data_IF_597655864807
#
_entry.id   IF_597655864807
#
_cell.length_a   1.000
_cell.length_b   1.000
_cell.length_c   1.000
_cell.angle_alpha   90.00
_cell.angle_beta   90.00
_cell.angle_gamma   90.00
#
_symmetry.space_group_name_H-M   'P 1'
#
loop_
_entity.id
_entity.type
_entity.pdbx_description
1 polymer ?
#
# COMPACT_ATOMS: atom_id res chain seq x y z
N UNK A 1 -17.94 -17.05 13.56
CA UNK A 1 -18.18 -17.39 12.34
C UNK A 1 -16.89 -17.19 11.88
N UNK A 2 -16.28 -18.10 10.92
CA UNK A 2 -14.89 -18.01 9.90
C UNK A 2 -15.54 -17.10 8.91
N UNK A 3 -14.41 -15.89 8.52
CA UNK A 3 -14.75 -15.06 7.39
C UNK A 3 -13.01 -15.04 7.05
N UNK A 4 -13.07 -14.30 5.65
CA UNK A 4 -11.90 -14.03 5.25
C UNK A 4 -12.21 -12.40 4.51
N UNK A 5 -10.94 -11.86 4.55
CA UNK A 5 -10.58 -10.44 3.57
C UNK A 5 -9.51 -10.38 3.31
N UNK A 6 -9.35 -9.80 2.64
CA UNK A 6 -8.36 -9.08 1.60
C UNK A 6 -7.87 -8.30 1.97
N UNK A 7 -6.08 -7.60 2.39
CA UNK A 7 -5.28 -6.32 2.34
C UNK A 7 -4.57 -6.26 1.45
N UNK A 8 -4.86 -4.86 0.93
CA UNK A 8 -3.68 -4.13 0.17
C UNK A 8 -3.76 -3.31 -0.01
N UNK A 9 -1.98 -2.36 -0.50
CA UNK A 9 -2.18 -0.92 0.03
C UNK A 9 -1.24 -1.12 -0.97
N UNK A 10 -0.79 0.44 -1.25
CA UNK A 10 0.03 1.03 -1.73
C UNK A 10 0.21 0.67 -3.53
N UNK A 11 -1.31 0.33 -4.03
CA UNK A 11 -0.89 0.10 -5.60
C UNK A 11 -0.39 0.88 -6.61
N UNK A 12 -0.68 2.40 -6.28
CA UNK A 12 -0.25 3.70 -6.88
C UNK A 12 -0.14 3.62 -8.74
N UNK A 13 -1.13 2.98 -8.51
CA UNK A 13 -1.87 3.37 -10.31
C UNK A 13 -1.60 4.61 -10.68
N UNK A 14 -1.26 4.62 -11.94
CA UNK A 14 -0.59 5.70 -13.00
C UNK A 14 0.78 6.58 -12.12
N UNK A 15 1.47 5.59 -11.35
CA UNK A 15 3.00 6.38 -10.90
C UNK A 15 3.80 6.46 -12.08
N UNK A 16 4.00 5.02 -13.16
CA UNK A 16 4.76 5.29 -14.55
C UNK A 16 4.27 6.21 -15.39
N UNK A 17 5.17 6.43 -16.02
CA UNK A 17 4.68 7.45 -17.41
C UNK A 17 5.26 6.51 -18.92
N UNK A 18 5.86 5.65 -19.05
CA UNK A 18 6.15 4.95 -19.90
C UNK A 18 5.09 3.21 -19.42
N UNK A 19 4.61 3.71 -21.00
CA UNK A 19 3.41 2.97 -21.35
C UNK A 19 3.36 1.81 -20.79
N UNK A 20 4.36 1.15 -21.12
CA UNK A 20 4.21 -0.54 -20.83
C UNK A 20 4.57 -1.08 -19.43
N UNK A 21 5.36 0.03 -18.41
CA UNK A 21 5.19 0.09 -17.01
C UNK A 21 4.10 0.34 -16.45
N UNK A 22 3.19 1.48 -16.97
CA UNK A 22 1.96 1.74 -16.80
C UNK A 22 0.79 0.49 -17.12
N UNK A 23 0.96 -0.15 -17.98
CA UNK A 23 -0.25 -1.04 -17.97
C UNK A 23 0.34 -2.73 -17.58
N UNK A 24 1.64 -2.34 -17.24
CA UNK A 24 2.03 -3.26 -16.24
C UNK A 24 1.67 -3.78 -14.74
N UNK A 25 1.43 -2.68 -14.26
CA UNK A 25 0.94 -2.08 -12.68
C UNK A 25 -0.32 -2.14 -12.59
N UNK A 26 -1.25 -1.93 -13.71
CA UNK A 26 -2.44 -1.91 -14.18
C UNK A 26 -2.83 -3.80 -14.59
N UNK A 27 -2.25 -4.09 -14.56
CA UNK A 27 -2.59 -5.24 -15.20
C UNK A 27 -2.02 -6.12 -13.45
N UNK A 28 -1.19 -5.81 -12.99
CA UNK A 28 -1.47 -6.21 -11.55
C UNK A 28 -2.15 -6.18 -10.92
N UNK A 29 -2.95 -4.92 -10.60
CA UNK A 29 -3.87 -4.38 -9.67
C UNK A 29 -5.43 -5.21 -10.33
N UNK A 30 -5.54 -5.47 -11.96
CA UNK A 30 -6.45 -6.40 -12.23
C UNK A 30 -6.26 -7.53 -11.58
N UNK A 31 -5.51 -7.68 -11.84
CA UNK A 31 -5.04 -9.95 -11.10
C UNK A 31 -5.06 -9.55 -9.47
N UNK A 32 -4.53 -9.18 -8.90
CA UNK A 32 -4.91 -8.62 -7.28
C UNK A 32 -6.49 -8.85 -7.08
N UNK A 33 -7.17 -7.77 -8.05
CA UNK A 33 -8.95 -7.93 -7.42
C UNK A 33 -9.65 -9.03 -7.87
N UNK A 34 -8.91 -9.60 -9.07
CA UNK A 34 -9.65 -11.24 -9.93
C UNK A 34 -9.40 -12.19 -8.68
N UNK A 35 -8.38 -12.49 -8.03
CA UNK A 35 -7.57 -13.17 -7.17
C UNK A 35 -8.30 -12.85 -6.04
N UNK A 36 -8.81 -11.71 -5.49
CA UNK A 36 -9.75 -11.65 -4.16
C UNK A 36 -10.96 -12.25 -4.61
N UNK A 37 -11.99 -12.04 -5.93
CA UNK A 37 -13.03 -12.83 -6.12
C UNK A 37 -12.95 -14.05 -6.26
N UNK A 38 -12.38 -14.83 -6.93
CA UNK A 38 -11.73 -16.54 -6.93
C UNK A 38 -11.26 -16.99 -5.96
N UNK A 39 -10.68 -16.28 -4.91
CA UNK A 39 -10.61 -17.08 -3.27
C UNK A 39 -11.83 -16.25 -2.19
N UNK A 40 -12.86 -15.97 -2.95
CA UNK A 40 -14.17 -15.45 -2.01
C UNK A 40 -14.11 -15.30 -1.03
N UNK A 41 -13.52 -13.61 -0.78
CA UNK A 41 -13.26 -13.30 0.26
C UNK A 41 -14.20 -12.19 0.58
N UNK A 42 -14.73 -12.24 1.97
CA UNK A 42 -15.93 -11.58 2.53
C UNK A 42 -16.05 -9.79 2.45
N UNK A 43 -14.40 -9.17 2.03
CA UNK A 43 -13.91 -8.24 2.45
C UNK A 43 -13.06 -8.12 1.57
N UNK A 44 -12.90 -6.39 1.36
CA UNK A 44 -11.54 -5.88 0.96
C UNK A 44 -11.13 -4.72 1.29
N UNK A 45 -9.59 -4.31 1.72
CA UNK A 45 -8.85 -3.57 2.60
C UNK A 45 -8.19 -2.88 1.67
N UNK A 46 -8.29 -1.31 1.53
CA UNK A 46 -6.78 -0.29 0.77
C UNK A 46 -5.99 -0.10 1.87
N UNK A 47 -5.51 -0.08 2.13
CA UNK A 47 -4.01 0.97 3.22
C UNK A 47 -3.58 1.96 2.58
N UNK A 48 -4.30 2.77 1.75
CA UNK A 48 -4.25 4.21 0.84
C UNK A 48 -3.24 3.72 -0.22
N UNK A 49 -2.78 4.61 -0.87
CA UNK A 49 -2.39 4.83 -2.17
C UNK A 49 -2.72 3.96 -3.45
N UNK A 50 -3.85 4.24 -3.41
CA UNK A 50 -4.71 3.36 -4.55
C UNK A 50 -4.43 4.35 -6.03
N UNK A 51 -3.87 5.54 -5.82
CA UNK A 51 -3.32 6.32 -6.72
C UNK A 51 -1.91 7.09 -6.21
N UNK A 52 -1.17 7.18 -7.34
CA UNK A 52 0.47 7.57 -7.08
C UNK A 52 0.08 9.05 -7.18
N UNK A 53 -1.31 9.85 -7.48
CA UNK A 53 -1.54 10.62 -7.40
C UNK A 53 -2.89 11.64 -7.18
N UNK A 54 -3.47 12.39 -6.45
CA UNK A 54 -4.81 12.93 -6.33
C UNK A 54 -5.46 13.29 -7.90
N UNK A 55 -4.98 13.27 -8.66
CA UNK A 55 -5.81 13.73 -9.83
C UNK A 55 -4.83 13.26 -10.67
N UNK A 56 -4.70 11.50 -11.14
CA UNK A 56 -4.09 11.04 -12.13
C UNK A 56 -4.46 10.91 -13.54
N UNK A 57 -4.32 10.85 -14.47
CA UNK A 57 -4.97 10.21 -15.91
C UNK A 57 -5.99 9.33 -15.57
N UNK A 58 -7.31 9.99 -16.60
CA UNK A 58 -8.30 9.04 -16.44
C UNK A 58 -8.75 8.16 -17.27
N UNK A 59 -7.92 7.92 -17.92
CA UNK A 59 -7.82 5.98 -18.39
C UNK A 59 -7.50 5.58 -17.35
N UNK A 60 -6.59 5.78 -16.47
CA UNK A 60 -6.37 5.03 -15.30
C UNK A 60 -7.37 5.28 -14.40
N UNK A 61 -7.74 6.35 -14.36
CA UNK A 61 -9.41 5.98 -13.12
C UNK A 61 -10.49 5.34 -13.86
N UNK A 62 -10.85 5.34 -14.89
CA UNK A 62 -11.54 4.52 -15.84
C UNK A 62 -11.40 2.59 -15.20
N UNK A 63 -10.26 2.60 -15.90
CA UNK A 63 -9.64 0.94 -15.73
C UNK A 63 -9.68 0.59 -14.19
N UNK A 64 -9.17 1.41 -13.44
CA UNK A 64 -9.11 0.89 -11.63
C UNK A 64 -10.95 0.77 -11.21
N UNK A 65 -11.72 2.05 -11.63
CA UNK A 65 -13.18 1.80 -11.52
C UNK A 65 -14.00 0.49 -12.29
N UNK A 66 -13.70 0.04 -13.36
CA UNK A 66 -14.36 -0.99 -13.91
C UNK A 66 -13.85 -2.50 -13.30
N UNK A 67 -12.49 -2.32 -12.58
CA UNK A 67 -11.65 -3.11 -11.54
C UNK A 67 -12.84 -3.10 -10.45
N UNK A 68 -13.05 -2.29 -9.56
CA UNK A 68 -13.40 -2.14 -8.57
C UNK A 68 -15.00 -2.16 -8.95
N UNK A 69 -15.51 -1.72 -10.10
CA UNK A 69 -16.86 -2.60 -10.17
C UNK A 69 -17.37 -4.14 -10.57
N UNK A 70 -16.63 -4.90 -11.11
CA UNK A 70 -16.54 -6.10 -11.13
C UNK A 70 -16.59 -6.81 -9.30
N UNK A 71 -15.46 -6.45 -8.80
CA UNK A 71 -15.68 -6.45 -7.32
C UNK A 71 -16.79 -6.28 -6.58
N UNK A 72 -17.49 -4.95 -6.28
CA UNK A 72 -19.10 -5.16 -6.12
C UNK A 72 -20.10 -5.71 -6.81
N UNK A 73 -19.88 -6.03 -7.80
CA UNK A 73 -20.86 -6.84 -8.86
C UNK A 73 -20.86 -8.55 -8.19
N UNK A 74 -19.38 -9.28 -7.65
CA UNK A 74 -19.15 -10.07 -7.12
C UNK A 74 -20.13 -9.99 -5.64
N UNK A 75 -20.05 -9.11 -5.03
CA UNK A 75 -20.85 -8.54 -4.10
C UNK A 75 -19.69 -8.66 -2.74
N UNK A 76 -18.79 -8.24 -3.11
CA UNK A 76 -17.41 -7.98 -1.95
C UNK A 76 -17.34 -6.55 -1.96
N UNK A 77 -17.97 -6.05 -0.55
CA UNK A 77 -17.43 -4.87 0.05
C UNK A 77 -16.24 -4.23 -0.12
N UNK A 78 -15.71 -3.47 -0.56
CA UNK A 78 -14.13 -2.48 -0.43
C UNK A 78 -13.69 -1.22 0.58
N UNK A 79 -13.44 -1.79 1.52
CA UNK A 79 -12.94 -0.40 2.53
C UNK A 79 -11.61 0.37 2.51
N UNK A 80 -11.28 1.79 2.37
CA UNK A 80 -9.98 2.24 1.52
C UNK A 80 -9.90 3.24 2.98
N UNK A 81 -8.74 3.44 2.84
CA UNK A 81 -8.31 4.82 3.42
C UNK A 81 -7.37 5.37 2.53
N UNK A 82 -7.08 6.97 2.67
CA UNK A 82 -6.22 7.69 2.06
C UNK A 82 -5.00 7.60 2.23
N UNK A 83 -3.88 7.14 1.20
CA UNK A 83 -2.39 6.94 1.44
C UNK A 83 -1.75 8.51 1.15
N UNK A 84 -0.53 8.99 1.29
CA UNK A 84 0.39 10.06 1.32
C UNK A 84 -0.08 10.30 0.02
N UNK A 85 -0.04 9.40 -0.92
CA UNK A 85 0.22 10.48 -2.28
C UNK A 85 -1.30 10.57 -2.92
N UNK A 86 -2.42 9.98 -2.70
CA UNK A 86 -3.84 10.48 -2.99
C UNK A 86 -4.84 11.50 -1.63
N UNK A 87 -3.61 11.41 -0.97
CA UNK A 87 -4.93 12.47 -0.30
C UNK A 87 -4.10 14.00 -0.70
N UNK A 88 -5.48 15.23 -0.44
CA UNK A 88 -5.19 16.25 -0.75
C UNK A 88 -6.01 17.46 0.30
N UNK A 89 -5.48 17.97 1.33
CA UNK A 89 -6.21 18.91 2.43
C UNK A 89 -7.06 19.86 1.39
N UNK A 90 -6.88 20.38 0.21
CA UNK A 90 -7.43 21.20 -0.13
C UNK A 90 -8.11 21.44 -1.61
N UNK A 91 -8.40 19.84 -2.05
CA UNK A 91 -9.01 19.27 -3.24
C UNK A 91 -9.77 18.35 -3.15
N UNK A 92 -10.41 18.29 -3.71
CA UNK A 92 -11.38 16.73 -4.28
C UNK A 92 -10.04 15.58 -5.06
N UNK A 93 -9.86 14.78 -4.09
CA UNK A 93 -9.24 13.72 -4.75
C UNK A 93 -10.20 12.63 -5.63
N UNK A 94 -9.27 12.19 -6.51
CA UNK A 94 -10.30 11.12 -7.50
C UNK A 94 -11.19 10.01 -6.69
N UNK A 95 -10.41 9.69 -5.64
CA UNK A 95 -10.51 8.77 -4.23
C UNK A 95 -12.48 9.54 -4.08
N UNK A 96 -12.58 10.30 -3.57
CA UNK A 96 -13.48 11.22 -3.39
C UNK A 96 -15.15 10.58 -4.60
N UNK A 97 -14.30 10.87 -5.45
CA UNK A 97 -15.43 10.90 -6.74
C UNK A 97 -15.68 9.27 -7.22
N UNK A 98 -14.33 8.32 -6.71
CA UNK A 98 -14.98 6.90 -6.67
C UNK A 98 -15.90 6.52 -5.32
N UNK A 99 -15.20 7.02 -4.62
CA UNK A 99 -16.00 6.99 -3.27
C UNK A 99 -17.44 7.00 -3.53
N UNK A 100 -17.87 8.41 -3.58
CA UNK A 100 -19.13 8.66 -4.21
C UNK A 100 -19.91 7.93 -5.09
N UNK A 101 -19.33 7.36 -5.87
CA UNK A 101 -19.88 6.68 -7.09
C UNK A 101 -20.42 5.16 -6.60
N UNK A 102 -19.70 4.95 -5.29
CA UNK A 102 -20.43 3.47 -4.76
C UNK A 102 -19.50 2.59 -4.72
N UNK A 103 -18.06 3.15 -5.35
CA UNK A 103 -16.98 1.75 -5.54
C UNK A 103 -16.42 0.90 -3.94
N UNK A 104 -16.54 2.54 -3.19
CA UNK A 104 -15.63 1.45 -2.36
C UNK A 104 -16.22 2.28 -0.98
N UNK A 105 -16.22 2.53 0.31
CA UNK A 105 -16.42 3.02 1.50
C UNK A 105 -14.90 3.53 1.85
N UNK A 106 -15.20 4.85 2.55
CA UNK A 106 -13.80 5.58 3.31
C UNK A 106 -14.09 5.24 4.46
N UNK A 107 -12.71 5.00 5.27
CA UNK A 107 -12.87 4.50 6.78
C UNK A 107 -12.05 5.68 7.23
N UNK A 108 -12.16 6.87 7.08
CA UNK A 108 -11.73 8.32 7.91
C UNK A 108 -12.69 9.25 8.12
N UNK A 109 -13.93 9.13 8.50
CA UNK A 109 -15.08 9.54 9.46
C UNK A 109 -14.67 9.75 10.96
N UNK A 110 -14.66 10.87 11.65
CA UNK A 110 -13.48 11.03 12.88
C UNK A 110 -14.73 11.86 13.91
N UNK A 111 -15.05 11.93 14.84
CA UNK A 111 -15.42 12.47 15.68
C UNK A 111 -14.21 13.30 16.89
N UNK A 112 -14.28 14.31 17.20
CA UNK A 112 -13.47 15.30 18.25
C UNK A 112 -14.45 14.63 19.93
N UNK A 113 -13.49 14.76 20.26
CA UNK A 113 -14.47 14.65 21.83
C UNK A 113 -13.03 15.37 23.09
N UNK A 114 -13.60 16.26 23.58
CA UNK A 114 -12.97 17.24 24.09
C UNK A 114 -12.99 18.87 23.32
N UNK A 115 -12.06 19.70 23.76
CA UNK A 115 -12.22 21.07 23.62
C UNK A 115 -10.31 21.24 23.59
N UNK A 116 -9.76 22.21 22.67
CA UNK A 116 -8.49 22.67 22.98
C UNK A 116 -7.27 21.73 22.31
N UNK A 117 -6.41 21.65 22.80
CA UNK A 117 -5.25 20.76 23.14
C UNK A 117 -5.20 19.43 23.41
N UNK A 118 -6.03 19.30 24.23
CA UNK A 118 -6.70 17.73 24.68
C UNK A 118 -7.25 17.21 24.43
N UNK A 119 -8.02 17.78 23.05
CA UNK A 119 -9.38 16.67 22.21
C UNK A 119 -8.25 15.89 21.78
N UNK A 120 -9.51 14.36 21.73
CA UNK A 120 -9.37 13.29 21.43
C UNK A 120 -9.49 13.15 20.34
N UNK A 121 -9.25 12.21 18.78
CA UNK A 121 -9.75 11.74 17.92
C UNK A 121 -10.32 10.60 17.81
N UNK A 122 -11.78 10.23 17.74
CA UNK A 122 -12.65 8.80 17.64
C UNK A 122 -12.99 8.79 16.27
N UNK A 123 -11.99 8.06 15.54
CA UNK A 123 -12.13 6.90 14.15
C UNK A 123 -13.79 6.47 14.49
N UNK A 124 -14.62 6.57 13.73
CA UNK A 124 -16.14 5.63 13.87
C UNK A 124 -15.89 4.28 13.17
N UNK A 125 -16.15 3.43 13.52
CA UNK A 125 -16.26 2.59 13.40
C UNK A 125 -17.28 1.75 12.18
N UNK A 126 -16.85 1.16 11.07
CA UNK A 126 -17.58 0.72 10.25
C UNK A 126 -18.02 -1.01 10.19
N UNK A 127 -19.02 -1.41 10.51
CA UNK A 127 -19.65 -2.77 10.95
C UNK A 127 -19.82 -3.30 9.60
N UNK A 128 -18.63 -4.09 9.01
CA UNK A 128 -19.14 -5.10 7.59
C UNK A 128 -20.28 -5.56 8.05
N UNK A 129 -21.40 -5.67 6.91
CA UNK A 129 -22.88 -6.12 7.13
C UNK A 129 -22.82 -7.87 7.27
N UNK A 130 -22.02 -8.37 6.16
CA UNK A 130 -21.55 -9.88 6.36
C UNK A 130 -20.71 -10.82 7.52
N UNK A 131 -19.98 -9.99 8.18
CA UNK A 131 -18.89 -10.72 8.74
C UNK A 131 -19.07 -10.19 10.40
N UNK A 132 -19.72 -8.92 10.42
CA UNK A 132 -19.61 -7.85 11.64
C UNK A 132 -18.28 -7.37 12.20
N UNK A 133 -17.16 -7.51 11.51
CA UNK A 133 -15.87 -7.08 11.85
C UNK A 133 -16.12 -5.74 11.83
N UNK A 134 -15.22 -4.85 12.53
CA UNK A 134 -15.39 -3.65 13.04
C UNK A 134 -14.01 -2.97 12.27
N UNK A 135 -14.68 -2.06 11.48
CA UNK A 135 -13.19 -1.62 10.74
C UNK A 135 -13.08 0.01 11.17
N UNK A 136 -11.89 0.96 11.48
CA UNK A 136 -12.11 1.86 11.92
C UNK A 136 -10.35 2.19 11.26
N UNK A 137 -9.98 3.79 11.13
CA UNK A 137 -8.81 3.37 9.96
C UNK A 137 -8.70 5.33 10.09
N UNK A 138 -7.52 5.30 9.80
CA UNK A 138 -6.88 6.73 9.58
C UNK A 138 -6.36 7.31 8.56
N UNK A 139 -6.10 8.38 8.05
CA UNK A 139 -5.34 8.22 6.30
C UNK A 139 -3.94 8.72 7.08
N UNK A 140 -3.28 7.84 5.85
CA UNK A 140 -1.87 8.52 5.46
C UNK A 140 -1.85 9.89 5.07
N UNK A 141 -1.28 10.94 5.49
CA UNK A 141 -0.71 12.07 4.62
C UNK A 141 0.99 12.76 4.28
N UNK A 142 1.10 13.45 3.26
CA UNK A 142 2.54 13.67 3.06
C UNK A 142 3.30 14.04 4.51
N UNK A 143 4.74 14.23 4.45
CA UNK A 143 5.23 14.19 5.64
C UNK A 143 4.71 13.89 6.76
N UNK A 144 4.39 12.78 7.02
CA UNK A 144 3.69 12.11 8.17
C UNK A 144 3.00 13.58 9.02
N UNK A 145 2.10 14.11 8.46
CA UNK A 145 1.25 15.05 9.36
C UNK A 145 0.36 14.50 9.63
N UNK A 146 -0.35 13.20 9.79
CA UNK A 146 -1.17 12.89 10.49
C UNK A 146 -0.99 12.34 11.44
N UNK A 147 0.08 12.18 11.90
CA UNK A 147 0.95 11.48 12.95
C UNK A 147 0.30 11.85 14.45
N UNK A 148 0.18 13.49 14.06
CA UNK A 148 -0.58 14.35 15.20
C UNK A 148 -1.96 13.62 15.55
N UNK A 149 -2.61 13.20 14.63
CA UNK A 149 -3.77 12.81 15.02
C UNK A 149 -3.97 11.15 15.48
N UNK A 150 -2.92 10.38 15.11
CA UNK A 150 -2.62 9.48 16.05
C UNK A 150 -2.20 9.45 17.19
N UNK A 151 -1.06 10.72 17.73
CA UNK A 151 -1.38 11.00 19.25
C UNK A 151 -2.42 11.60 19.82
N UNK A 152 -3.37 12.29 19.07
CA UNK A 152 -4.54 12.09 20.04
C UNK A 152 -5.48 10.95 19.96
N UNK A 153 -5.23 10.02 19.09
CA UNK A 153 -6.28 8.76 19.06
C UNK A 153 -6.98 8.53 20.91
N UNK A 154 -8.20 8.34 20.86
CA UNK A 154 -8.78 7.70 22.02
C UNK A 154 -8.80 6.47 22.15
N UNK A 155 -7.78 5.87 22.99
CA UNK A 155 -7.37 4.92 22.66
C UNK A 155 -8.62 4.15 23.55
N UNK A 156 -9.07 4.44 24.75
CA UNK A 156 -9.81 4.00 25.70
C UNK A 156 -11.27 3.82 24.78
N UNK A 157 -11.88 4.67 23.73
CA UNK A 157 -12.94 4.53 23.57
C UNK A 157 -12.39 3.58 22.36
N UNK A 158 -11.71 3.40 21.33
CA UNK A 158 -11.65 2.48 20.17
C UNK A 158 -11.35 1.13 21.05
N UNK A 159 -10.63 0.53 22.32
CA UNK A 159 -10.73 -0.56 22.99
C UNK A 159 -12.06 -1.24 23.79
N UNK A 160 -12.68 -0.55 23.82
CA UNK A 160 -14.15 -0.68 24.71
C UNK A 160 -14.69 -1.03 23.65
N UNK A 161 -15.07 -0.67 21.94
CA UNK A 161 -15.52 -1.39 21.50
C UNK A 161 -15.29 -2.85 21.24
N UNK A 162 -16.76 -3.68 21.71
CA UNK A 162 -16.38 -5.47 21.21
C UNK A 162 -15.83 -6.07 20.14
N UNK A 163 -15.71 -7.44 19.98
CA UNK A 163 -15.85 -8.25 18.67
C UNK A 163 -14.32 -8.12 18.11
N UNK A 164 -14.36 -8.11 16.90
CA UNK A 164 -13.41 -8.48 15.73
C UNK A 164 -13.17 -6.97 15.31
N UNK A 165 -12.18 -6.65 15.27
CA UNK A 165 -11.81 -5.41 14.95
C UNK A 165 -9.97 -5.13 14.52
N UNK A 166 -10.76 -4.29 12.92
CA UNK A 166 -9.72 -4.30 12.03
C UNK A 166 -9.15 -2.85 11.98
N UNK A 167 -8.10 -1.93 12.28
CA UNK A 167 -7.55 -0.95 11.80
C UNK A 167 -6.65 -0.65 11.21
N UNK A 168 -7.07 0.04 10.02
CA UNK A 168 -6.58 0.25 8.68
C UNK A 168 -6.13 1.94 8.70
N UNK A 169 -4.65 1.73 8.18
CA UNK A 169 -3.93 2.65 8.50
C UNK A 169 -2.71 3.00 7.30
N UNK A 170 -2.45 4.30 7.19
CA UNK A 170 -1.19 4.24 5.76
C UNK A 170 -0.01 5.03 7.00
N UNK A 171 1.02 4.34 7.39
CA UNK A 171 2.49 5.47 7.73
C UNK A 171 3.23 4.14 8.43
N UNK A 172 4.91 4.55 8.03
CA UNK A 172 5.56 3.80 8.59
C UNK A 172 5.57 3.44 10.11
N UNK A 173 5.90 2.63 10.43
CA UNK A 173 6.48 2.43 12.05
C UNK A 173 8.06 2.35 12.20
N UNK A 174 8.23 3.08 13.19
CA UNK A 174 9.91 3.12 13.95
C UNK A 174 10.25 1.47 13.93
N UNK A 175 9.16 0.75 14.57
CA UNK A 175 10.04 -0.72 15.25
C UNK A 175 10.27 -1.69 13.74
N UNK A 176 9.13 -1.66 12.71
CA UNK A 176 9.03 -2.12 11.72
C UNK A 176 9.73 -1.88 10.21
N UNK A 177 10.48 -0.51 10.34
CA UNK A 177 11.31 0.05 9.52
C UNK A 177 12.48 -0.79 8.57
N UNK A 178 12.36 -1.13 7.53
CA UNK A 178 13.09 -2.04 6.99
C UNK A 178 14.72 -1.01 7.19
N UNK A 179 15.80 -1.42 6.74
CA UNK A 179 17.07 -1.01 6.85
C UNK A 179 17.25 -0.12 5.73
N UNK A 180 16.61 -0.02 4.56
CA UNK A 180 16.86 0.78 3.39
C UNK A 180 16.08 1.97 3.64
N UNK A 181 14.99 1.83 4.90
CA UNK A 181 14.37 3.23 4.99
C UNK A 181 14.39 3.63 6.37
N UNK A 182 15.74 3.77 6.70
CA UNK A 182 15.56 3.82 8.06
C UNK A 182 15.59 5.13 8.35
N UNK A 183 15.89 6.18 7.82
CA UNK A 183 15.70 7.18 7.64
C UNK A 183 14.50 8.10 7.46
N UNK A 184 13.50 7.08 6.91
CA UNK A 184 12.18 7.54 6.09
C UNK A 184 11.25 7.50 7.68
N UNK A 185 10.60 9.21 6.91
CA UNK A 185 9.59 9.49 8.43
C UNK A 185 8.61 8.30 8.80
N UNK A 186 8.39 7.81 9.96
CA UNK A 186 7.69 7.11 10.86
C UNK A 186 7.17 7.57 11.80
N UNK A 187 6.26 7.09 12.49
CA UNK A 187 5.75 6.93 14.26
C UNK A 187 6.02 5.48 14.96
N UNK A 188 6.14 6.10 16.31
CA UNK A 188 6.32 4.87 17.18
C UNK A 188 4.68 4.28 17.01
N UNK A 189 5.01 2.85 16.94
CA UNK A 189 4.02 1.76 17.08
C UNK A 189 2.74 1.96 18.19
N UNK A 190 3.30 2.45 19.48
CA UNK A 190 2.71 3.21 20.50
C UNK A 190 1.38 4.06 19.98
N UNK A 191 1.87 4.69 19.19
CA UNK A 191 0.64 5.56 18.49
C UNK A 191 -0.41 4.72 17.67
N UNK A 192 -0.34 3.93 17.39
CA UNK A 192 -1.43 3.07 17.23
C UNK A 192 -2.30 2.47 18.41
N UNK A 193 -4.01 2.33 18.09
CA UNK A 193 -4.61 2.09 19.18
C UNK A 193 -4.72 0.72 19.75
N UNK A 194 -4.56 0.10 20.74
CA UNK A 194 -4.24 -1.21 20.96
C UNK A 194 -5.60 -1.71 21.27
N UNK A 195 -5.60 -2.93 21.27
CA UNK A 195 -6.51 -4.31 21.93
C UNK A 195 -7.31 -4.00 20.32
N UNK A 196 -6.75 -3.87 18.79
CA UNK A 196 -7.52 -4.57 17.59
C UNK A 196 -6.56 -6.19 17.57
N UNK A 197 -7.70 -6.51 16.81
CA UNK A 197 -7.00 -8.04 16.28
C UNK A 197 -6.32 -8.10 15.09
N UNK A 198 -6.25 -6.92 13.65
CA UNK A 198 -5.32 -7.17 13.17
C UNK A 198 -5.59 -5.31 12.73
N UNK A 199 -3.84 -5.16 12.18
CA UNK A 199 -3.73 -3.42 11.84
C UNK A 199 -2.87 -3.81 10.67
N UNK A 200 -4.46 -3.12 9.44
CA UNK A 200 -3.73 -3.14 8.33
C UNK A 200 -3.09 -1.97 8.10
N UNK A 201 -1.37 -2.30 7.70
CA UNK A 201 -0.79 -0.65 7.22
C UNK A 201 -0.60 -0.99 5.78
N UNK A 202 -0.50 -0.05 5.09
CA UNK A 202 0.08 0.62 4.08
C UNK A 202 1.16 1.74 4.52
N UNK A 203 2.18 2.16 3.39
CA UNK A 203 3.13 3.42 2.96
C UNK A 203 4.43 2.36 2.58
N UNK A 204 5.28 1.24 3.77
CA UNK A 204 6.25 0.99 4.02
C UNK A 204 6.14 -0.37 2.24
N UNK A 205 7.06 0.07 1.58
CA UNK A 205 7.27 -0.61 0.31
C UNK A 205 7.74 -2.39 0.40
N UNK A 206 7.73 -2.83 1.28
CA UNK A 206 8.27 -4.00 1.84
C UNK A 206 7.30 -5.10 2.59
N UNK A 207 7.12 -6.13 2.39
CA UNK A 207 6.06 -6.90 2.94
C UNK A 207 6.88 -7.31 4.50
N UNK A 208 5.71 -6.83 5.27
CA UNK A 208 5.59 -7.14 7.17
C UNK A 208 4.63 -7.93 7.30
N UNK A 209 5.09 -8.79 8.27
CA UNK A 209 4.01 -9.33 9.20
C UNK A 209 4.66 -9.68 10.60
N UNK A 210 3.95 -9.16 12.03
CA UNK A 210 4.48 -8.94 12.83
C UNK A 210 3.60 -8.95 14.09
N UNK A 211 3.78 -9.44 14.99
CA UNK A 211 2.77 -9.68 16.68
C UNK A 211 2.91 -8.62 17.22
N UNK A 212 1.57 -8.07 17.39
CA UNK A 212 1.83 -6.77 18.66
C UNK A 212 2.31 -7.51 20.12
N UNK A 213 3.29 -7.02 20.22
CA UNK A 213 3.44 -7.52 21.77
C UNK A 213 2.55 -7.07 22.49
N UNK A 214 2.44 -8.06 23.54
CA UNK A 214 1.36 -8.14 24.69
C UNK A 214 -0.25 -8.33 24.18
N UNK A 215 -0.09 -8.28 23.22
CA UNK A 215 -1.60 -8.44 22.53
C UNK A 215 -1.91 -9.98 21.94
N UNK A 216 -2.98 -9.76 21.07
CA UNK A 216 -3.62 -10.99 20.00
C UNK A 216 -3.04 -10.48 18.89
N UNK A 217 -3.11 -9.28 18.25
CA UNK A 217 -3.10 -8.68 17.02
C UNK A 217 -2.05 -8.96 15.98
N UNK A 218 -2.48 -9.12 15.21
CA UNK A 218 -1.22 -8.71 13.77
C UNK A 218 -1.12 -7.71 13.04
N UNK A 219 -0.24 -7.05 13.11
CA UNK A 219 0.75 -6.12 12.26
C UNK A 219 1.44 -6.42 10.79
N UNK A 220 0.40 -6.02 9.59
CA UNK A 220 0.72 -6.43 8.40
C UNK A 220 0.86 -5.04 7.61
N UNK A 221 2.10 -5.20 7.06
CA UNK A 221 2.11 -4.29 5.31
C UNK A 221 2.52 -5.31 4.17
N UNK A 222 1.73 -5.44 3.20
CA UNK A 222 1.56 -6.17 1.80
C UNK A 222 2.85 -5.47 1.40
N UNK A 223 3.10 -4.06 1.42
CA UNK A 223 4.14 -3.82 0.33
C UNK A 223 3.42 -3.37 -1.11
N UNK A 224 4.03 -2.54 -2.30
CA UNK A 224 3.27 -2.62 -2.97
C UNK A 224 3.12 -3.94 -3.90
N UNK A 225 2.22 -3.97 -5.18
CA UNK A 225 2.17 -4.51 -6.62
C UNK A 225 3.50 -4.16 -7.56
N UNK A 226 3.48 -3.51 -8.21
CA UNK A 226 4.58 -3.09 -9.35
C UNK A 226 5.60 -1.96 -8.27
N UNK A 227 5.02 -1.21 -7.23
CA UNK A 227 5.60 0.15 -6.80
C UNK A 227 5.85 1.36 -7.72
N UNK A 228 6.51 2.59 -7.21
CA UNK A 228 6.01 3.91 -7.75
C UNK A 228 7.75 4.05 -7.81
N UNK A 229 8.48 3.95 -7.44
CA UNK A 229 9.82 4.32 -8.02
C UNK A 229 11.04 3.07 -8.23
N UNK A 230 11.73 3.25 -8.78
CA UNK A 230 13.24 2.47 -9.00
C UNK A 230 13.26 1.38 -8.64
N UNK A 231 13.43 1.76 -7.01
CA UNK A 231 13.98 0.87 -5.70
C UNK A 231 13.12 -0.02 -5.72
N UNK A 232 11.32 -0.13 -6.12
CA UNK A 232 10.60 -1.11 -5.94
C UNK A 232 10.49 -2.11 -7.18
N UNK A 233 10.86 -1.91 -8.13
CA UNK A 233 11.17 -2.49 -9.43
C UNK A 233 12.44 -3.29 -9.21
N UNK A 234 13.48 -2.95 -8.52
CA UNK A 234 14.43 -3.63 -8.35
C UNK A 234 14.65 -4.70 -7.14
N UNK A 235 13.51 -4.44 -6.41
CA UNK A 235 13.26 -5.05 -5.12
C UNK A 235 12.18 -6.38 -5.85
N UNK A 236 11.27 -6.21 -6.92
CA UNK A 236 10.39 -6.86 -7.21
C UNK A 236 11.19 -8.33 -7.90
N UNK A 237 12.71 -8.25 -8.18
CA UNK A 237 13.36 -8.98 -8.70
C UNK A 237 13.05 -10.30 -8.05
N UNK A 238 13.88 -9.90 -6.49
CA UNK A 238 14.18 -10.81 -5.55
C UNK A 238 12.97 -11.30 -4.10
N UNK A 239 12.10 -10.06 -4.20
CA UNK A 239 11.01 -10.17 -3.20
C UNK A 239 9.53 -10.17 -3.99
N UNK A 240 8.80 -11.58 -3.89
CA UNK A 240 7.71 -11.47 -4.07
C UNK A 240 6.60 -10.63 -3.70
N UNK A 241 5.59 -10.10 -5.17
CA UNK A 241 4.86 -8.96 -4.81
C UNK A 241 3.26 -9.33 -4.69
N UNK A 242 2.40 -8.66 -3.34
CA UNK A 242 1.33 -9.43 -3.96
C UNK A 242 0.78 -8.48 -2.77
N UNK A 243 -0.95 -9.56 -2.21
CA UNK A 243 -1.34 -8.78 -0.80
C UNK A 243 -1.37 -9.92 -0.13
N UNK A 244 -2.17 -9.64 1.09
CA UNK A 244 -2.74 -10.68 1.91
C UNK A 244 -3.99 -11.04 2.22
N UNK A 245 -4.41 -11.90 2.13
CA UNK A 245 -5.57 -12.88 2.82
C UNK A 245 -5.57 -13.20 4.06
N UNK A 246 -6.41 -12.86 4.78
CA UNK A 246 -6.45 -12.62 6.28
C UNK A 246 -7.77 -13.65 6.96
N UNK A 247 -7.53 -15.09 7.46
CA UNK A 247 -8.34 -15.94 7.67
C UNK A 247 -8.96 -15.65 9.22
N UNK A 248 -9.94 -15.10 9.63
CA UNK A 248 -10.77 -14.60 10.96
C UNK A 248 -11.80 -15.63 11.36
N UNK A 249 -11.93 -15.65 12.79
CA UNK A 249 -13.49 -15.77 13.35
C UNK A 249 -13.61 -14.40 14.63
N UNK A 250 -13.04 -15.55 16.08
CA UNK A 250 -13.04 -13.93 17.18
C UNK A 250 -11.86 -13.82 17.16
N UNK A 251 -10.86 -14.18 16.37
CA UNK A 251 -9.23 -13.89 16.25
C UNK A 251 -8.60 -13.70 14.88
N UNK A 252 -7.76 -13.75 14.28
CA UNK A 252 -6.88 -13.91 13.41
C UNK A 252 -6.00 -15.84 13.39
N UNK A 253 -6.86 -16.46 11.96
CA UNK A 253 -6.14 -17.96 12.30
C UNK A 253 -5.78 -18.34 11.43
N UNK A 254 -5.31 -17.21 10.01
CA UNK A 254 -4.71 -17.72 9.71
C UNK A 254 -4.43 -16.32 8.86
N UNK A 255 -2.55 -16.31 8.18
CA UNK A 255 -2.44 -15.12 7.27
C UNK A 255 -1.68 -15.31 6.00
N UNK A 256 -2.17 -15.39 4.72
CA UNK A 256 -1.85 -15.87 3.38
C UNK A 256 -1.21 -14.96 2.74
N UNK A 257 -0.12 -14.74 2.00
CA UNK A 257 0.54 -13.94 1.26
C UNK A 257 0.00 -14.72 -0.18
N UNK A 258 -0.74 -13.79 -1.07
CA UNK A 258 -0.94 -13.86 -2.25
C UNK A 258 -0.22 -13.30 -3.44
N UNK A 259 0.74 -14.39 -3.85
CA UNK A 259 1.80 -13.33 -4.86
C UNK A 259 1.13 -13.16 -6.42
N UNK A 260 1.16 -11.76 -6.60
CA UNK A 260 0.43 -11.32 -7.85
C UNK A 260 1.94 -11.29 -8.95
N UNK A 261 1.88 -12.29 -9.88
CA UNK A 261 3.30 -12.41 -10.63
C UNK A 261 3.40 -10.94 -11.35
N UNK A 262 4.54 -10.70 -11.76
CA UNK A 262 4.97 -9.62 -11.88
C UNK A 262 6.11 -9.97 -13.30
N UNK A 263 6.32 -9.19 -14.54
CA UNK A 263 6.90 -9.30 -15.09
C UNK A 263 9.04 -9.52 -14.73
N UNK A 264 9.61 -11.03 -15.21
CA UNK A 264 10.53 -10.84 -14.47
C UNK A 264 11.55 -9.23 -14.40
N UNK A 265 12.49 -8.86 -13.45
CA UNK A 265 13.25 -8.03 -13.69
C UNK A 265 14.52 -8.35 -13.87
N UNK A 266 15.43 -7.53 -14.84
CA UNK A 266 16.97 -7.47 -14.80
C UNK A 266 17.64 -6.37 -15.05
N UNK A 267 18.33 -6.68 -13.76
CA UNK A 267 19.34 -5.62 -13.67
C UNK A 267 20.75 -5.59 -14.19
N UNK A 268 20.73 -4.45 -15.11
CA UNK A 268 22.33 -4.19 -15.54
C UNK A 268 22.96 -3.61 -14.41
N UNK A 269 24.20 -3.04 -13.63
CA UNK A 269 24.67 -2.44 -13.46
C UNK A 269 26.23 -2.14 -13.41
N UNK A 270 26.53 -1.34 -13.39
CA UNK A 270 28.07 -0.95 -14.28
C UNK A 270 29.03 0.31 -12.94
N UNK A 271 29.73 0.32 -12.43
CA UNK A 271 30.43 0.70 -11.94
C UNK A 271 31.63 1.81 -12.98
N UNK A 272 31.26 2.95 -12.94
CA UNK A 272 31.63 4.22 -13.53
C UNK A 272 33.27 4.48 -13.14
N UNK A 273 33.55 4.21 -11.81
CA UNK A 273 34.92 4.57 -10.85
C UNK A 273 35.92 4.96 -12.48
N UNK A 274 36.23 5.98 -12.68
CA UNK A 274 37.49 6.48 -13.45
C UNK A 274 37.05 6.07 -14.81
N UNK A 275 35.80 6.12 -15.30
CA UNK A 275 35.42 5.87 -16.57
C UNK A 275 34.63 7.30 -17.18
N UNK A 276 35.20 7.25 -18.76
CA UNK A 276 34.19 8.42 -19.58
C UNK A 276 32.56 8.00 -19.49
N UNK A 277 31.72 9.21 -19.61
CA UNK A 277 30.26 8.71 -19.71
C UNK A 277 30.38 7.92 -21.60
N UNK A 278 30.98 8.05 -22.75
CA UNK A 278 30.94 7.31 -23.51
C UNK A 278 31.38 5.64 -23.40
N UNK A 279 32.51 5.27 -22.47
CA UNK A 279 32.64 4.17 -21.91
C UNK A 279 31.65 3.78 -21.51
N UNK A 280 30.95 3.93 -20.38
CA UNK A 280 29.59 4.02 -19.11
C UNK A 280 28.91 3.58 -20.47
N UNK A 281 28.11 4.05 -21.17
CA UNK A 281 27.18 4.20 -21.93
C UNK A 281 27.62 2.82 -23.10
N UNK A 282 28.45 2.28 -23.59
CA UNK A 282 28.84 1.10 -24.77
C UNK A 282 28.62 0.78 -23.89
N UNK A 283 29.47 -0.03 -22.66
CA UNK A 283 29.22 -1.00 -22.25
C UNK A 283 28.35 -1.40 -21.04
N UNK A 284 27.32 -0.08 -21.01
CA UNK A 284 25.54 -0.51 -20.60
C UNK A 284 24.60 -1.40 -21.52
N UNK A 285 25.39 -0.49 -22.93
CA UNK A 285 24.63 -0.82 -24.26
C UNK A 285 24.70 -2.46 -24.52
N UNK A 286 26.06 -2.98 -24.50
CA UNK A 286 27.15 -3.75 -24.73
C UNK A 286 26.67 -4.87 -23.93
N UNK A 287 25.78 -4.80 -22.69
CA UNK A 287 25.43 -5.41 -21.61
C UNK A 287 24.08 -6.13 -21.59
N UNK A 288 23.11 -4.97 -22.17
CA UNK A 288 21.83 -4.67 -22.07
C UNK A 288 21.78 -6.01 -23.59
N UNK A 289 22.26 -5.30 -24.51
CA UNK A 289 22.53 -6.63 -26.22
C UNK A 289 22.90 -7.82 -26.16
N UNK A 290 23.34 -8.14 -24.94
CA UNK A 290 24.39 -9.29 -25.00
C UNK A 290 23.59 -10.74 -24.59
N UNK A 291 22.24 -10.34 -24.03
CA UNK A 291 20.68 -11.65 -24.18
C UNK A 291 19.52 -11.00 -24.35
N UNK A 292 18.96 -12.02 -24.78
CA UNK A 292 17.47 -11.38 -24.91
C UNK A 292 16.50 -10.94 -23.62
N UNK A 293 15.38 -10.44 -24.01
CA UNK A 293 15.20 -9.57 -22.12
C UNK A 293 13.54 -9.92 -22.58
N UNK A 294 12.88 -10.75 -23.88
CA UNK A 294 11.16 -10.67 -24.05
C UNK A 294 10.88 -10.96 -22.59
N UNK A 295 9.57 -10.03 -22.87
CA UNK A 295 8.47 -9.45 -21.64
C UNK A 295 9.24 -9.07 -20.16
N UNK A 296 10.47 -8.67 -19.87
CA UNK A 296 11.18 -8.61 -18.32
C UNK A 296 11.23 -7.01 -19.00
N UNK A 297 11.44 -6.27 -17.31
CA UNK A 297 11.61 -4.89 -17.37
C UNK A 297 13.18 -4.79 -17.23
N UNK A 298 13.91 -4.26 -18.07
CA UNK A 298 15.24 -4.35 -17.68
C UNK A 298 15.67 -2.86 -17.19
N UNK A 299 16.46 -2.81 -16.02
CA UNK A 299 16.59 -2.12 -15.20
C UNK A 299 18.31 -1.90 -15.90
N UNK A 300 19.08 -0.77 -16.03
CA UNK A 300 20.54 -0.30 -16.17
C UNK A 300 20.54 0.83 -15.26
N UNK A 301 21.54 0.51 -14.44
CA UNK A 301 22.33 1.41 -13.63
C UNK A 301 23.38 1.16 -13.87
N UNK A 302 24.00 2.92 -13.53
CA UNK A 302 25.41 3.31 -13.23
C UNK A 302 26.10 3.83 -11.95
N UNK A 303 26.79 3.40 -11.50
CA UNK A 303 27.22 4.21 -9.79
C UNK A 303 28.47 4.22 -9.94
N UNK A 304 29.20 4.97 -9.20
CA UNK A 304 30.69 5.36 -9.32
C UNK A 304 31.23 7.07 -9.56
N UNK A 305 32.30 7.22 -10.12
CA UNK A 305 32.76 8.82 -10.03
C UNK A 305 33.27 8.74 -11.62
N UNK A 306 32.32 9.65 -12.68
CA UNK A 306 33.69 9.52 -14.23
C UNK A 306 34.63 10.27 -13.82
N UNK A 307 35.29 9.68 -14.75
CA UNK A 307 37.00 10.30 -14.92
C UNK A 307 36.72 12.14 -15.68
N UNK A 308 35.68 12.54 -16.47
CA UNK A 308 35.48 13.62 -16.88
C UNK A 308 34.34 13.97 -18.02
N UNK A 309 33.56 14.73 -17.69
CA UNK A 309 31.87 15.43 -18.61
C UNK A 309 31.11 15.51 -17.16
N UNK A 310 29.80 15.80 -17.65
CA UNK A 310 28.74 16.09 -17.13
C UNK A 310 28.24 14.44 -17.00
N UNK A 311 27.42 14.59 -16.18
CA UNK A 311 26.38 13.11 -15.54
C UNK A 311 25.24 12.72 -16.53
#
# INVERSE_FOLDING_TARGET
MTFRFAHLADLHVGAWRERALAETGLAAVRTAFERCIEERVDFIVIAGDLFDATLPDMAHVRETAEVLRRVREAGIPVYATYGSHDYSPSATSVIDVLEASGLFMKLMATDVAGEGEDALVRPRFVVDPKTGAKLAGLSGRQRSLEREYYRRLDHAYLMDEPGFKVFVFHSALDEVLPEHERHAESMPRAFLPPGFDYYAGGHIHTRIEARIPGGRGILAYPGPLLGHQYGDLERARDTPRGFFIVTADETVTDLSFVEVPLPPVVLHELRADGRTAGEVARELEAAVVSQPHEGAIVLVRARGRLAAGDP
#
